data_IF_040482163885
#
_entry.id   IF_040482163885
#
_cell.length_a   1.000
_cell.length_b   1.000
_cell.length_c   1.000
_cell.angle_alpha   90.00
_cell.angle_beta   90.00
_cell.angle_gamma   90.00
#
_symmetry.space_group_name_H-M   'P 1'
#
loop_
_entity.id
_entity.type
_entity.pdbx_description
1 polymer ?
#
# COMPACT_ATOMS: atom_id res chain seq x y z
N UNK A 1 -11.29 -16.35 -13.75
CA UNK A 1 -10.84 -15.16 -12.97
C UNK A 1 -9.99 -14.04 -13.36
N UNK A 2 -10.76 -12.73 -12.70
CA UNK A 2 -9.69 -11.36 -13.02
C UNK A 2 -9.85 -10.68 -12.14
N UNK A 3 -8.24 -10.41 -12.02
CA UNK A 3 -7.81 -9.39 -11.46
C UNK A 3 -7.10 -8.40 -12.08
N UNK A 4 -7.91 -6.97 -11.68
CA UNK A 4 -7.36 -5.75 -12.19
C UNK A 4 -6.67 -5.22 -11.67
N UNK A 5 -5.60 -4.44 -11.65
CA UNK A 5 -4.30 -4.16 -9.96
C UNK A 5 -4.09 -2.37 -10.65
N UNK A 6 -4.68 -1.54 -9.90
CA UNK A 6 -4.80 -0.09 -9.60
C UNK A 6 -3.05 0.30 -9.48
N UNK A 7 -2.15 0.66 -10.04
CA UNK A 7 -0.73 0.93 -9.07
C UNK A 7 -0.39 1.93 -9.83
N UNK A 8 0.92 2.10 -8.93
CA UNK A 8 1.88 3.12 -9.37
C UNK A 8 3.41 2.89 -8.88
N UNK A 9 4.58 3.92 -9.17
CA UNK A 9 5.87 3.37 -9.05
C UNK A 9 5.82 4.23 -7.01
N UNK A 10 5.48 3.47 -6.17
CA UNK A 10 5.54 3.93 -4.78
C UNK A 10 5.61 2.93 -4.05
N UNK A 11 5.79 2.74 -2.80
CA UNK A 11 5.80 1.87 -2.05
C UNK A 11 4.92 1.13 -1.38
N UNK A 12 3.32 1.89 -1.50
CA UNK A 12 2.24 0.74 -1.49
C UNK A 12 1.62 0.30 -2.63
N UNK A 13 2.10 0.77 -3.77
CA UNK A 13 1.93 0.03 -5.31
C UNK A 13 2.72 -1.18 -5.06
N UNK A 14 4.32 -1.29 -4.80
CA UNK A 14 4.83 -2.63 -5.01
C UNK A 14 4.51 -3.20 -3.94
N UNK A 15 4.16 -3.02 -2.76
CA UNK A 15 3.08 -3.85 -1.93
C UNK A 15 2.60 -5.12 -2.45
N UNK A 16 1.68 -5.11 -3.66
CA UNK A 16 0.45 -5.34 -4.25
C UNK A 16 1.12 -6.06 -5.33
N UNK A 17 2.28 -6.02 -5.98
CA UNK A 17 3.17 -6.18 -7.35
C UNK A 17 3.96 -7.40 -6.60
N UNK A 18 4.65 -7.23 -5.43
CA UNK A 18 5.32 -7.99 -5.16
C UNK A 18 4.34 -9.25 -4.35
N UNK A 19 3.59 -9.02 -3.95
CA UNK A 19 2.08 -10.07 -3.02
C UNK A 19 1.53 -10.73 -4.67
N UNK A 20 1.66 -10.10 -5.57
CA UNK A 20 1.24 -11.34 -6.80
C UNK A 20 2.49 -12.12 -7.54
N UNK A 21 3.40 -11.08 -7.87
CA UNK A 21 4.61 -12.58 -7.97
C UNK A 21 4.62 -13.18 -6.84
N UNK A 22 5.07 -13.26 -5.51
CA UNK A 22 5.11 -13.90 -4.59
C UNK A 22 4.21 -15.26 -4.47
N UNK A 23 2.79 -15.04 -4.82
CA UNK A 23 1.94 -15.78 -5.40
C UNK A 23 1.93 -16.42 -6.56
N UNK A 24 2.66 -16.03 -7.73
CA UNK A 24 2.73 -16.79 -8.78
C UNK A 24 4.07 -17.79 -8.73
N UNK A 25 5.02 -17.34 -7.50
CA UNK A 25 6.27 -18.14 -7.58
C UNK A 25 5.67 -19.18 -6.45
N UNK A 26 5.20 -19.36 -5.77
CA UNK A 26 4.28 -20.08 -4.97
C UNK A 26 3.59 -20.98 -5.99
N UNK A 27 3.26 -20.75 -7.19
CA UNK A 27 2.60 -21.85 -8.23
C UNK A 27 0.79 -21.80 -8.41
N UNK A 28 0.15 -20.50 -7.44
CA UNK A 28 -0.63 -19.69 -7.28
C UNK A 28 -1.46 -19.67 -8.88
N UNK A 29 -2.29 -20.38 -9.23
CA UNK A 29 -3.06 -19.61 -10.31
C UNK A 29 -4.07 -18.43 -9.64
N UNK A 30 -3.62 -16.93 -10.48
CA UNK A 30 -4.63 -15.67 -10.07
C UNK A 30 -5.14 -15.52 -11.30
N UNK A 31 -5.40 -16.65 -12.38
CA UNK A 31 -6.09 -16.41 -13.52
C UNK A 31 -5.81 -15.24 -14.24
N UNK A 32 -6.86 -14.26 -14.90
CA UNK A 32 -6.14 -12.96 -15.83
C UNK A 32 -6.01 -12.12 -14.89
N UNK A 33 -4.92 -11.50 -14.50
CA UNK A 33 -4.36 -10.39 -14.29
C UNK A 33 -3.93 -8.96 -15.01
N UNK A 34 -3.84 -8.12 -14.79
CA UNK A 34 -4.30 -6.62 -15.65
C UNK A 34 -3.74 -5.87 -14.98
N UNK A 35 -1.97 -4.98 -14.76
CA UNK A 35 -1.49 -4.09 -14.22
C UNK A 35 -2.14 -3.17 -15.29
N UNK A 36 -2.81 -2.29 -14.00
CA UNK A 36 -3.35 -0.66 -14.81
C UNK A 36 -2.06 0.28 -13.89
N UNK A 37 -1.27 0.49 -14.56
CA UNK A 37 -0.32 1.93 -13.70
C UNK A 37 -0.83 3.41 -13.98
N UNK A 38 -1.18 4.02 -12.99
CA UNK A 38 -1.88 5.05 -13.03
C UNK A 38 -0.60 6.32 -12.94
N UNK A 39 -1.01 7.48 -13.57
CA UNK A 39 0.19 8.79 -13.43
C UNK A 39 -0.50 9.30 -12.50
N UNK A 40 0.14 9.66 -10.67
CA UNK A 40 0.23 10.54 -10.12
C UNK A 40 -0.18 11.69 -10.36
N UNK A 41 1.08 12.35 -11.35
CA UNK A 41 1.12 13.70 -11.56
C UNK A 41 0.47 14.04 -12.41
N UNK A 42 0.18 13.21 -13.19
CA UNK A 42 -1.47 13.70 -14.02
C UNK A 42 -3.04 13.52 -13.54
N UNK A 43 -2.75 13.45 -12.37
CA UNK A 43 -4.23 13.07 -11.44
C UNK A 43 -5.10 12.16 -11.98
N UNK A 44 -4.39 10.86 -12.60
CA UNK A 44 -5.22 10.27 -13.13
C UNK A 44 -6.21 9.49 -12.00
N UNK A 45 -5.50 9.16 -10.47
CA UNK A 45 -6.53 9.15 -9.52
C UNK A 45 -7.82 9.86 -8.72
N UNK A 46 -7.69 10.86 -9.83
CA UNK A 46 -8.75 11.72 -9.71
C UNK A 46 -9.67 11.56 -10.52
N UNK A 47 -9.76 11.07 -11.38
CA UNK A 47 -10.85 10.51 -12.71
C UNK A 47 -11.75 9.99 -11.97
N UNK A 48 -13.01 9.88 -12.41
CA UNK A 48 -14.31 9.35 -12.09
C UNK A 48 -14.25 8.51 -11.87
N UNK A 49 -13.41 7.25 -13.11
CA UNK A 49 -13.36 6.14 -13.13
C UNK A 49 -13.07 5.65 -12.34
N UNK A 50 -11.44 5.94 -11.42
CA UNK A 50 -10.94 5.50 -10.47
C UNK A 50 -11.58 5.85 -8.86
N UNK A 51 -12.13 6.90 -8.58
CA UNK A 51 -13.18 7.18 -8.03
C UNK A 51 -14.59 6.20 -7.50
N UNK A 52 -14.68 6.05 -8.64
CA UNK A 52 -15.72 5.11 -8.37
C UNK A 52 -15.15 3.51 -8.04
N UNK A 53 -13.91 3.08 -8.03
CA UNK A 53 -13.21 1.99 -7.75
C UNK A 53 -12.63 2.54 -5.97
N UNK A 54 -12.33 3.63 -5.82
CA UNK A 54 -11.66 3.79 -4.71
C UNK A 54 -11.53 5.17 -4.54
N UNK A 55 -12.96 5.75 -3.25
CA UNK A 55 -13.17 6.65 -3.12
C UNK A 55 -12.34 7.75 -2.04
N UNK A 56 -10.90 7.07 -1.85
CA UNK A 56 -10.33 7.77 -1.17
C UNK A 56 -8.99 8.27 -2.20
N UNK A 57 -9.15 7.63 -3.45
CA UNK A 57 -8.29 8.72 -4.33
C UNK A 57 -7.08 8.48 -4.91
N UNK A 58 -6.67 7.28 -3.89
CA UNK A 58 -5.19 7.35 -3.40
C UNK A 58 -5.36 5.68 -4.34
N UNK A 59 -3.69 5.15 -5.24
CA UNK A 59 -3.00 3.62 -5.13
C UNK A 59 -2.72 3.11 -3.94
N UNK A 60 -2.65 1.69 -3.75
CA UNK A 60 -3.04 0.66 -4.74
C UNK A 60 -4.64 1.00 -4.51
N UNK A 61 -5.51 -0.12 -5.36
CA UNK A 61 -6.62 -0.61 -5.68
C UNK A 61 -6.89 -1.66 -6.41
N UNK A 62 -7.80 -2.36 -6.47
CA UNK A 62 -7.82 -3.70 -6.91
C UNK A 62 -9.30 -3.75 -7.26
N UNK A 63 -9.42 -4.85 -8.56
CA UNK A 63 -10.63 -4.94 -8.65
C UNK A 63 -10.96 -6.89 -9.04
N UNK A 64 -11.54 -7.53 -8.52
CA UNK A 64 -11.64 -8.75 -8.43
C UNK A 64 -12.53 -9.26 -8.59
N UNK A 65 -12.64 -9.83 -9.77
CA UNK A 65 -14.28 -10.60 -10.24
C UNK A 65 -15.45 -9.41 -10.07
N UNK A 66 -15.21 -7.93 -10.05
CA UNK A 66 -16.31 -7.36 -9.80
C UNK A 66 -16.26 -6.29 -8.63
N UNK A 67 -15.56 -7.19 -7.33
CA UNK A 67 -15.18 -6.45 -5.89
C UNK A 67 -14.36 -5.66 -6.26
N UNK A 68 -14.27 -3.86 -5.92
CA UNK A 68 -13.35 -3.67 -4.97
C UNK A 68 -12.46 -3.41 -4.20
N UNK A 69 -11.15 -3.41 -3.87
CA UNK A 69 -10.61 -3.47 -2.54
C UNK A 69 -9.12 -2.33 -2.46
N UNK A 70 -9.51 -1.08 -1.59
CA UNK A 70 -8.70 -0.40 -1.42
C UNK A 70 -7.73 -0.64 0.03
N UNK A 71 -6.89 0.24 0.12
CA UNK A 71 -5.97 0.24 0.84
C UNK A 71 -4.84 -0.78 1.13
N UNK A 72 -3.60 -0.71 0.95
CA UNK A 72 -2.02 -2.19 0.63
C UNK A 72 -2.66 -3.13 1.66
N UNK A 73 -2.47 -2.88 2.82
CA UNK A 73 -2.66 -3.64 3.28
C UNK A 73 -4.19 -4.36 3.53
N UNK A 74 -5.30 -3.87 3.42
CA UNK A 74 -6.17 -4.42 3.33
C UNK A 74 -6.33 -5.35 1.98
N UNK A 75 -5.67 -5.18 0.81
CA UNK A 75 -5.55 -5.71 -0.54
C UNK A 75 -4.80 -7.12 -0.17
N UNK A 76 -3.65 -6.64 0.77
CA UNK A 76 -2.45 -7.88 0.61
C UNK A 76 -3.67 -9.01 1.95
N UNK A 77 -4.28 -8.28 2.86
CA UNK A 77 -5.29 -9.62 3.45
C UNK A 77 -6.08 -10.34 2.49
N UNK A 78 -6.92 -9.44 1.65
CA UNK A 78 -7.34 -9.96 0.59
C UNK A 78 -7.01 -11.24 -0.44
N UNK A 79 -5.65 -10.55 -0.71
CA UNK A 79 -5.25 -11.83 -1.63
C UNK A 79 -4.93 -12.43 -0.63
N UNK A 80 -4.72 -12.90 0.75
CA UNK A 80 -3.57 -14.23 1.49
C UNK A 80 -4.68 -14.53 1.48
N UNK A 81 -6.11 -13.85 1.80
CA UNK A 81 -7.12 -15.03 2.14
C UNK A 81 -8.26 -15.59 1.18
N UNK A 82 -7.64 -15.15 0.06
CA UNK A 82 -8.55 -15.59 -1.32
C UNK A 82 -7.67 -16.51 -2.05
N UNK A 83 -6.17 -16.44 -1.81
CA UNK A 83 -5.45 -17.14 -2.53
C UNK A 83 -4.58 -17.77 -1.44
N UNK A 84 -5.02 -19.29 -1.37
CA UNK A 84 -4.19 -20.18 -0.69
C UNK A 84 -2.53 -19.98 -0.53
N UNK A 85 -2.19 -19.40 0.73
CA UNK A 85 -0.18 -18.75 0.70
C UNK A 85 0.33 -19.10 1.83
N UNK A 86 1.67 -19.62 1.84
CA UNK A 86 2.18 -19.44 3.34
C UNK A 86 2.50 -18.13 4.03
N UNK A 87 2.45 -17.11 3.07
CA UNK A 87 2.78 -15.93 3.22
C UNK A 87 1.62 -15.22 4.76
N UNK A 88 0.07 -16.07 4.18
CA UNK A 88 -1.02 -15.20 4.73
C UNK A 88 -1.71 -16.64 5.52
N UNK A 89 -1.58 -17.32 6.71
CA UNK A 89 -2.10 -17.95 7.38
C UNK A 89 -3.76 -17.99 7.07
N UNK A 90 -4.26 -19.17 7.17
CA UNK A 90 -5.72 -19.61 7.34
C UNK A 90 -6.35 -19.82 8.82
N UNK A 91 -4.83 -20.15 9.45
CA UNK A 91 -5.17 -20.95 10.78
C UNK A 91 -4.76 -19.52 12.04
N UNK A 92 -5.08 -20.04 13.61
CA UNK A 92 -4.76 -19.15 14.25
C UNK A 92 -3.21 -18.59 14.17
N UNK A 93 -2.12 -18.62 13.05
CA UNK A 93 -1.11 -18.38 13.29
C UNK A 93 -1.39 -17.08 12.33
N UNK A 94 -2.43 -16.80 11.39
CA UNK A 94 -2.56 -14.89 11.03
C UNK A 94 -2.12 -14.22 11.73
N UNK A 95 -2.66 -14.40 13.27
CA UNK A 95 -3.39 -13.26 14.73
C UNK A 95 -0.86 -13.01 14.82
N UNK A 96 -0.57 -13.49 14.12
CA UNK A 96 1.13 -12.91 14.15
C UNK A 96 1.36 -12.40 12.67
N UNK A 97 0.41 -12.24 11.55
CA UNK A 97 0.60 -11.17 10.27
C UNK A 97 -0.24 -10.20 10.85
N UNK A 98 -1.10 -10.35 11.32
CA UNK A 98 -2.62 -9.57 11.04
C UNK A 98 -1.88 -7.85 12.29
N UNK A 99 -1.34 -8.11 13.56
CA UNK A 99 -0.59 -6.84 13.66
C UNK A 99 0.34 -5.91 13.17
N UNK A 100 1.33 -6.62 11.76
CA UNK A 100 2.17 -6.14 11.26
C UNK A 100 1.31 -4.79 9.99
N UNK A 101 0.42 -5.75 9.54
CA UNK A 101 -0.33 -5.13 8.25
C UNK A 101 -0.97 -3.90 9.19
N UNK A 102 -1.68 -4.20 10.20
CA UNK A 102 -2.43 -2.77 10.71
C UNK A 102 -1.23 -1.54 11.16
N UNK A 103 -0.12 -2.40 12.27
CA UNK A 103 0.84 -1.61 12.35
C UNK A 103 1.44 -0.58 11.36
N UNK A 104 1.85 -1.14 10.07
CA UNK A 104 2.16 -0.78 8.89
C UNK A 104 1.38 0.28 7.96
N UNK A 105 -0.22 -0.01 8.60
CA UNK A 105 -1.04 0.94 8.12
C UNK A 105 -1.19 2.40 8.73
N UNK A 106 -0.74 1.72 9.96
CA UNK A 106 -1.51 2.74 11.24
C UNK A 106 -0.20 3.94 11.33
N UNK A 107 1.17 3.22 11.61
CA UNK A 107 2.42 3.75 11.71
C UNK A 107 3.34 4.01 10.19
N UNK A 108 4.02 2.89 9.84
CA UNK A 108 4.79 3.17 8.78
C UNK A 108 4.52 3.97 7.93
N UNK A 109 3.53 4.17 7.09
CA UNK A 109 2.78 4.39 5.92
C UNK A 109 2.87 5.89 6.37
N UNK A 110 1.94 6.62 7.38
CA UNK A 110 1.79 8.01 7.59
C UNK A 110 2.73 8.28 8.29
N UNK A 111 4.24 7.89 8.83
CA UNK A 111 5.09 8.71 9.68
C UNK A 111 6.00 8.81 8.38
N UNK A 112 6.61 7.92 7.81
CA UNK A 112 7.19 7.80 6.34
C UNK A 112 6.70 8.57 5.02
N UNK A 113 5.49 8.72 5.27
CA UNK A 113 5.03 9.26 3.78
C UNK A 113 4.94 11.27 4.77
N UNK A 114 4.93 11.26 5.42
CA UNK A 114 4.78 12.52 6.17
C UNK A 114 6.14 13.13 6.45
N UNK A 115 7.10 12.63 6.92
CA UNK A 115 8.24 12.46 6.96
C UNK A 115 9.19 13.05 5.25
N UNK A 116 8.61 12.01 3.91
CA UNK A 116 9.03 12.40 2.93
C UNK A 116 8.45 13.50 1.89
N UNK A 117 7.11 13.83 2.84
CA UNK A 117 5.97 15.28 2.18
C UNK A 117 6.96 16.36 2.85
N UNK A 118 7.31 16.58 4.01
CA UNK A 118 8.10 17.43 4.04
C UNK A 118 9.53 17.52 3.88
N UNK A 119 9.80 16.70 3.38
CA UNK A 119 11.00 16.93 2.66
C UNK A 119 11.34 17.03 1.35
N UNK A 120 10.61 16.56 0.76
CA UNK A 120 10.69 16.87 -0.70
C UNK A 120 9.22 17.61 -1.68
N UNK A 121 8.14 17.93 -0.98
CA UNK A 121 7.45 17.80 -1.97
C UNK A 121 6.14 19.02 -1.01
N UNK A 122 5.99 19.35 -0.19
CA UNK A 122 6.01 20.50 0.73
C UNK A 122 6.89 21.73 0.26
N UNK A 123 7.14 22.74 -0.67
CA UNK A 123 8.07 23.57 -1.22
C UNK A 123 7.86 24.83 -1.09
N UNK A 124 6.14 25.46 -1.08
CA UNK A 124 5.51 26.65 -0.64
C UNK A 124 5.88 26.98 0.85
N UNK A 125 6.25 26.25 1.66
CA UNK A 125 6.66 26.70 3.11
C UNK A 125 7.99 26.51 3.41
N UNK A 126 8.71 27.65 4.50
CA UNK A 126 10.35 27.85 4.70
C UNK A 126 10.95 26.79 5.02
N UNK A 127 12.00 26.73 5.11
CA UNK A 127 13.01 25.90 6.14
C UNK A 127 12.68 25.97 6.73
N UNK A 128 12.15 26.86 7.71
CA UNK A 128 11.77 26.89 9.05
C UNK A 128 10.96 26.40 9.49
N UNK A 129 9.73 26.57 9.18
CA UNK A 129 8.16 26.04 9.19
C UNK A 129 8.18 24.44 8.98
N UNK A 130 9.40 23.94 7.55
CA UNK A 130 9.61 22.44 7.67
C UNK A 130 9.58 21.67 8.89
N UNK A 131 11.29 22.52 9.41
CA UNK A 131 12.51 21.92 10.22
C UNK A 131 11.47 20.81 11.28
N UNK A 132 10.45 21.57 12.20
CA UNK A 132 10.02 21.02 13.08
C UNK A 132 9.79 19.73 12.69
N UNK A 133 8.53 19.25 11.70
CA UNK A 133 7.78 18.42 11.33
C UNK A 133 9.00 17.39 10.65
N UNK A 134 10.02 17.49 9.99
CA UNK A 134 10.81 17.12 9.62
C UNK A 134 11.41 16.12 10.47
N UNK A 135 12.39 17.04 11.72
CA UNK A 135 12.37 16.58 12.74
C UNK A 135 11.57 15.39 13.65
N UNK A 136 10.58 15.90 13.76
CA UNK A 136 9.35 14.84 14.29
C UNK A 136 9.18 13.87 13.66
N UNK A 137 8.59 13.64 12.97
CA UNK A 137 8.87 12.38 11.75
C UNK A 137 9.89 11.48 11.66
N UNK A 138 11.18 12.13 11.77
CA UNK A 138 12.36 11.82 11.58
C UNK A 138 12.73 10.48 12.86
N UNK A 139 12.30 11.44 14.16
CA UNK A 139 12.67 10.44 14.89
C UNK A 139 11.89 9.49 15.39
N UNK A 140 10.57 9.68 14.98
CA UNK A 140 9.72 8.56 15.37
C UNK A 140 9.91 7.40 13.67
N UNK A 141 10.34 7.81 12.94
CA UNK A 141 10.39 6.76 11.90
C UNK A 141 12.02 6.23 12.32
N UNK A 142 12.87 6.18 12.88
CA UNK A 142 13.93 5.64 13.54
C UNK A 142 13.52 4.74 14.62
N UNK A 143 12.49 5.35 15.54
CA UNK A 143 11.79 4.33 16.54
C UNK A 143 10.87 3.39 15.89
N UNK A 144 10.63 3.91 14.72
CA UNK A 144 9.60 2.03 14.38
C UNK A 144 10.30 1.28 13.73
N UNK A 145 11.88 1.81 12.69
CA UNK A 145 12.36 0.82 12.12
C UNK A 145 13.41 0.34 13.85
N UNK A 146 14.06 0.30 14.67
CA UNK A 146 14.04 -0.10 15.79
C UNK A 146 12.90 -1.36 16.54
N UNK A 147 11.53 -1.19 15.96
CA UNK A 147 10.48 -2.20 16.29
C UNK A 147 10.73 -3.32 15.53
N UNK A 148 11.57 -3.40 14.25
CA UNK A 148 11.35 -4.00 12.99
C UNK A 148 12.65 -5.00 13.34
N UNK A 149 13.45 -4.63 14.63
CA UNK A 149 14.70 -5.54 14.44
C UNK A 149 14.78 -5.80 15.64
#
# INVERSE_FOLDING_TARGET
MSLVVYTGATPNGWKITIMIEELIEAGIDLGRVEIRQLSLSDGDQFTENFTNINPNQKIPAIVHNGMHVFESCAILQYLGETFPTTLFPGDETRWQVIPWLYWQAANIGPIFGNKLSYTRYIRDASDLERRHPIERFGKEALRLIGVMD
#
